data_IF_901561241189
#
_entry.id   IF_901561241189
#
_cell.length_a   1.000
_cell.length_b   1.000
_cell.length_c   1.000
_cell.angle_alpha   90.00
_cell.angle_beta   90.00
_cell.angle_gamma   90.00
#
_symmetry.space_group_name_H-M   'P 1'
#
loop_
_entity.id
_entity.type
_entity.pdbx_description
1 polymer ?
#
# COMPACT_ATOMS: atom_id res chain seq x y z
N UNK A 1 27.46 4.48 -25.78
CA UNK A 1 26.23 4.78 -25.90
C UNK A 1 25.22 3.94 -24.82
N UNK A 2 25.90 2.70 -24.15
CA UNK A 2 25.18 2.38 -23.60
C UNK A 2 25.10 2.70 -21.62
N UNK A 3 25.77 4.09 -21.77
CA UNK A 3 25.29 4.65 -20.07
C UNK A 3 24.35 5.10 -20.07
N UNK A 4 23.54 5.49 -21.03
CA UNK A 4 22.46 6.17 -21.21
C UNK A 4 21.42 5.45 -20.81
N UNK A 5 21.34 4.15 -21.56
CA UNK A 5 20.28 3.41 -21.49
C UNK A 5 20.97 2.63 -19.28
N UNK A 6 21.88 2.61 -19.24
CA UNK A 6 21.58 2.40 -17.42
C UNK A 6 20.79 3.02 -16.95
N UNK A 7 21.47 4.56 -17.30
CA UNK A 7 20.82 5.92 -16.48
C UNK A 7 18.96 5.82 -16.51
N UNK A 8 18.42 5.47 -17.96
CA UNK A 8 16.98 5.48 -18.30
C UNK A 8 16.61 4.03 -17.68
N UNK A 9 16.92 3.25 -17.96
CA UNK A 9 16.62 2.38 -16.73
C UNK A 9 16.46 2.42 -15.21
N UNK A 10 17.42 3.14 -14.49
CA UNK A 10 17.30 3.18 -13.00
C UNK A 10 16.60 4.07 -12.71
N UNK A 11 16.27 5.16 -13.92
CA UNK A 11 15.04 6.45 -13.80
C UNK A 11 13.86 5.61 -13.79
N UNK A 12 13.62 4.76 -14.70
CA UNK A 12 12.38 3.58 -15.12
C UNK A 12 12.05 2.77 -13.82
N UNK A 13 12.93 1.96 -13.25
CA UNK A 13 12.91 1.46 -12.18
C UNK A 13 12.30 2.08 -10.75
N UNK A 14 13.09 3.19 -10.62
CA UNK A 14 12.69 4.46 -9.47
C UNK A 14 10.95 5.00 -9.45
N UNK A 15 10.56 5.15 -11.09
CA UNK A 15 9.07 5.22 -10.80
C UNK A 15 8.56 4.66 -10.76
N UNK A 16 8.82 3.59 -11.10
CA UNK A 16 7.68 2.06 -10.97
C UNK A 16 7.78 1.50 -9.37
N UNK A 17 8.42 2.01 -8.66
CA UNK A 17 9.20 1.55 -6.94
C UNK A 17 8.20 2.63 -6.76
N UNK A 18 7.71 3.91 -6.48
CA UNK A 18 6.80 4.77 -6.16
C UNK A 18 5.14 4.27 -6.14
N UNK A 19 5.09 3.52 -6.83
CA UNK A 19 3.51 2.77 -7.18
C UNK A 19 3.39 1.66 -6.11
N UNK A 20 4.51 1.89 -4.89
CA UNK A 20 3.82 1.00 -3.20
C UNK A 20 3.59 1.56 -2.35
N UNK A 21 2.13 0.22 -3.06
CA UNK A 21 1.42 0.71 -2.05
C UNK A 21 1.36 1.09 -0.56
N UNK A 22 0.28 1.28 0.62
CA UNK A 22 0.72 1.97 1.61
C UNK A 22 0.35 0.90 2.66
N UNK A 23 1.84 0.60 3.56
CA UNK A 23 1.95 -0.53 4.54
C UNK A 23 1.22 -0.43 5.83
N UNK A 24 1.08 -1.52 6.52
CA UNK A 24 0.02 -1.45 7.45
C UNK A 24 0.87 -0.11 8.24
N UNK A 25 -0.25 0.44 8.76
CA UNK A 25 -0.15 1.48 9.86
C UNK A 25 0.36 2.72 9.69
N UNK A 26 0.57 3.10 8.14
CA UNK A 26 0.91 4.27 7.50
C UNK A 26 -0.63 4.41 6.89
N UNK A 27 -0.66 5.92 7.05
CA UNK A 27 -1.67 7.17 7.07
C UNK A 27 -2.70 6.77 5.37
N UNK A 28 -3.68 6.82 5.59
CA UNK A 28 -4.58 6.55 4.31
C UNK A 28 -5.45 7.27 3.81
N UNK A 29 -6.10 7.76 2.95
CA UNK A 29 -7.83 8.71 2.75
C UNK A 29 -8.54 7.40 2.01
N UNK A 30 -8.01 6.16 1.73
CA UNK A 30 -8.95 5.38 0.61
C UNK A 30 -8.45 3.91 0.32
N UNK A 31 -9.02 2.79 0.45
CA UNK A 31 -8.60 1.75 0.63
C UNK A 31 -7.96 1.04 -0.81
N UNK A 32 -8.26 1.58 -1.72
CA UNK A 32 -6.73 1.47 -2.92
C UNK A 32 -5.18 2.04 -2.26
N UNK A 33 -5.41 3.09 -1.44
CA UNK A 33 -3.99 3.71 -0.93
C UNK A 33 -3.05 2.35 0.22
N UNK A 34 -3.97 1.56 -0.06
CA UNK A 34 -3.42 0.61 1.35
C UNK A 34 -3.05 -0.68 0.28
N UNK A 35 -1.99 -1.22 0.67
CA UNK A 35 -1.78 -2.86 -0.14
C UNK A 35 -2.43 -3.88 0.00
N UNK A 36 -2.68 -4.26 -0.92
CA UNK A 36 -4.20 -5.23 -1.49
C UNK A 36 -4.96 -5.87 0.04
N UNK A 37 -3.50 -6.53 1.01
CA UNK A 37 -4.24 -7.28 1.93
C UNK A 37 -4.74 -6.12 3.37
N UNK A 38 -4.96 -5.04 3.31
CA UNK A 38 -5.41 -3.84 4.05
C UNK A 38 -6.15 -2.40 3.25
N UNK A 39 -6.71 -2.30 4.82
CA UNK A 39 -8.08 -1.38 4.11
C UNK A 39 -7.73 -0.52 4.79
N UNK A 40 -8.19 0.94 4.57
CA UNK A 40 -8.19 1.94 5.01
C UNK A 40 -9.52 2.62 6.57
N UNK A 41 -8.95 1.97 7.72
CA UNK A 41 -9.70 2.28 8.72
C UNK A 41 -10.13 4.02 8.86
N UNK A 42 -11.30 4.60 8.60
CA UNK A 42 -11.76 5.52 8.59
C UNK A 42 -11.76 6.39 10.08
N UNK A 43 -11.66 5.70 11.24
CA UNK A 43 -11.90 6.25 12.47
C UNK A 43 -9.65 6.49 12.60
N UNK A 44 -9.34 5.36 12.34
CA UNK A 44 -7.47 5.60 12.38
C UNK A 44 -6.71 6.23 11.56
N UNK A 45 -7.60 6.60 10.09
CA UNK A 45 -6.93 7.04 8.81
C UNK A 45 -5.52 6.20 8.58
N UNK A 46 -5.72 5.29 8.68
CA UNK A 46 -4.15 4.24 8.60
C UNK A 46 -5.06 2.75 7.81
N UNK A 47 -3.73 2.56 7.18
CA UNK A 47 -4.32 1.02 6.57
C UNK A 47 -4.45 -0.41 7.68
N UNK A 48 -5.07 -1.02 7.93
CA UNK A 48 -5.32 -2.16 8.30
C UNK A 48 -5.48 -3.10 8.10
N UNK A 49 -5.31 -4.62 9.17
CA UNK A 49 -5.02 -5.65 8.04
C UNK A 49 -6.96 -6.09 7.56
N UNK A 50 -7.55 -6.53 6.68
CA UNK A 50 -8.36 -6.92 5.94
C UNK A 50 -8.83 -8.39 6.49
N UNK A 51 -9.80 -8.88 6.05
CA UNK A 51 -10.30 -9.81 6.57
C UNK A 51 -9.82 -11.20 5.34
N UNK A 52 -7.97 -11.07 5.67
CA UNK A 52 -7.42 -12.38 5.08
C UNK A 52 -6.32 -12.05 5.08
N UNK A 53 -5.37 -11.16 5.48
CA UNK A 53 -3.45 -11.39 5.22
C UNK A 53 -3.29 -11.96 6.82
N UNK A 54 -2.01 -12.96 6.51
CA UNK A 54 -1.37 -13.28 7.56
C UNK A 54 -0.68 -12.47 8.54
N UNK A 55 -0.71 -11.21 8.74
CA UNK A 55 -0.02 -10.64 9.76
C UNK A 55 -0.70 -9.43 10.67
N UNK A 56 -2.07 -9.69 10.60
CA UNK A 56 -2.90 -9.02 11.54
C UNK A 56 -3.74 -9.60 12.50
N UNK A 57 -3.32 -8.97 13.70
CA UNK A 57 -4.12 -8.75 14.97
C UNK A 57 -5.89 -8.92 14.59
N UNK A 58 -6.70 -9.81 14.45
CA UNK A 58 -8.25 -9.46 14.32
C UNK A 58 -8.67 -8.88 15.13
N UNK A 59 -10.21 -7.94 13.49
CA UNK A 59 -10.88 -7.34 14.28
C UNK A 59 -11.64 -6.78 13.76
N UNK A 60 -12.32 -6.60 12.48
CA UNK A 60 -13.60 -6.16 12.33
C UNK A 60 -14.15 -4.81 12.79
N UNK A 61 -13.30 -4.34 11.09
CA UNK A 61 -13.34 -2.66 10.89
C UNK A 61 -13.93 -3.11 9.36
N UNK A 62 -14.85 -2.78 9.19
CA UNK A 62 -15.67 -2.88 7.76
C UNK A 62 -17.35 -2.73 8.70
N UNK A 63 -18.18 -1.79 7.93
CA UNK A 63 -19.83 -1.75 7.93
C UNK A 63 -20.43 -3.28 7.60
N UNK A 64 -20.78 -3.51 8.77
CA UNK A 64 -22.17 -4.94 8.22
C UNK A 64 -23.06 -3.85 7.69
N UNK A 65 -23.10 -4.06 6.47
CA UNK A 65 -24.38 -3.77 5.83
C UNK A 65 -24.48 -3.82 4.35
#
# INVERSE_FOLDING_TARGET
MGKLLVLLCFALIAMTVVMACTPPGAPCTSDSDCCASFVCNPWAGRCTGGPGGPGGPGGRWGPRT
#
